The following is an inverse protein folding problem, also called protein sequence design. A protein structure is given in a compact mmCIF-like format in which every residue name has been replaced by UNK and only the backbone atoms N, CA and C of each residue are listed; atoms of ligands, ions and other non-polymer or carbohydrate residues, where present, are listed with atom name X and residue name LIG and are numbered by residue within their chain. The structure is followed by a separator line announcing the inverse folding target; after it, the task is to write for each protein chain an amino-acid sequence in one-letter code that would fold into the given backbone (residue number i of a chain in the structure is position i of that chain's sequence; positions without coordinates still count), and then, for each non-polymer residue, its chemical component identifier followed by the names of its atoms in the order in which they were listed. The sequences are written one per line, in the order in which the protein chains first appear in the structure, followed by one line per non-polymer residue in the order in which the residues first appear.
data_IF_455487870797
#
_entry.id   IF_455487870797
#
_cell.length_a   1.000
_cell.length_b   1.000
_cell.length_c   1.000
_cell.angle_alpha   90.00
_cell.angle_beta   90.00
_cell.angle_gamma   90.00
#
_symmetry.space_group_name_H-M   'P 1'
#
loop_
_entity.id
_entity.type
_entity.pdbx_description
1 polymer ?
#
# COMPACT_ATOMS: atom_id res chain seq x y z
N UNK A 1 -36.84 24.04 27.06
CA UNK A 1 -36.50 25.44 26.77
C UNK A 1 -35.45 26.23 27.50
N UNK A 2 -34.79 25.76 28.64
CA UNK A 2 -33.81 25.81 29.19
C UNK A 2 -32.90 26.22 28.39
N UNK A 3 -32.56 24.69 27.47
CA UNK A 3 -31.15 24.20 26.99
C UNK A 3 -30.93 25.86 25.70
N UNK A 4 -32.03 26.21 25.59
CA UNK A 4 -32.32 26.99 24.04
C UNK A 4 -32.09 28.40 24.62
N UNK A 5 -32.00 28.89 25.69
CA UNK A 5 -32.30 30.04 26.52
C UNK A 5 -30.80 29.91 26.72
N UNK A 6 -30.13 29.06 27.41
CA UNK A 6 -29.14 28.94 27.84
C UNK A 6 -27.86 28.81 26.72
N UNK A 7 -28.09 28.70 25.23
CA UNK A 7 -27.29 28.64 24.34
C UNK A 7 -27.70 30.18 23.57
N UNK A 8 -28.43 30.56 23.59
CA UNK A 8 -28.61 32.20 23.58
C UNK A 8 -27.89 33.20 23.90
N UNK A 9 -27.95 32.83 25.84
CA UNK A 9 -27.13 33.67 26.52
C UNK A 9 -25.38 33.07 25.96
N UNK A 10 -25.03 32.04 25.92
CA UNK A 10 -23.76 31.84 25.39
C UNK A 10 -23.37 32.76 24.10
N UNK A 11 -24.62 32.35 23.06
CA UNK A 11 -24.42 33.32 21.45
C UNK A 11 -24.06 34.77 21.93
N UNK A 12 -24.98 35.17 22.73
CA UNK A 12 -24.97 36.70 22.98
C UNK A 12 -24.11 36.72 23.92
N UNK A 13 -22.92 36.16 24.56
CA UNK A 13 -21.68 36.19 25.67
C UNK A 13 -22.05 36.90 26.95
N UNK A 14 -23.41 36.29 27.36
CA UNK A 14 -24.23 36.74 28.46
C UNK A 14 -23.56 35.68 29.62
N UNK A 15 -23.47 34.11 28.92
CA UNK A 15 -23.03 33.38 29.44
C UNK A 15 -21.79 32.44 28.95
N UNK A 16 -20.97 32.07 30.08
CA UNK A 16 -19.42 31.09 29.73
C UNK A 16 -20.14 29.50 29.42
N UNK A 17 -19.24 29.10 28.59
CA UNK A 17 -19.27 27.52 28.20
C UNK A 17 -18.75 27.09 29.63
N UNK A 18 -19.07 25.69 30.18
CA UNK A 18 -18.35 25.34 31.27
C UNK A 18 -18.69 23.60 31.24
N UNK A 19 -17.90 22.71 31.51
CA UNK A 19 -18.54 21.36 31.84
C UNK A 19 -19.97 21.03 31.78
N UNK A 20 -20.32 22.03 33.04
CA UNK A 20 -21.85 21.26 32.76
C UNK A 20 -22.78 21.36 31.84
N UNK A 21 -22.38 22.62 31.33
CA UNK A 21 -23.65 23.34 29.88
C UNK A 21 -22.89 23.04 28.07
N UNK A 22 -21.52 22.24 28.12
CA UNK A 22 -21.41 22.16 27.32
C UNK A 22 -21.99 21.13 26.47
N UNK A 23 -22.48 19.98 26.64
CA UNK A 23 -23.25 19.10 26.22
C UNK A 23 -24.22 19.51 25.16
N UNK A 24 -25.42 20.26 25.92
CA UNK A 24 -26.66 21.17 25.45
C UNK A 24 -26.29 21.86 24.35
N UNK A 25 -25.21 22.64 24.70
CA UNK A 25 -24.84 24.15 24.16
C UNK A 25 -24.20 23.52 22.16
N UNK A 26 -23.57 22.22 22.29
CA UNK A 26 -22.52 21.36 21.17
C UNK A 26 -23.92 21.14 20.29
N UNK A 27 -24.82 20.38 21.08
CA UNK A 27 -26.07 19.79 20.36
C UNK A 27 -26.95 20.89 19.37
N UNK A 28 -27.21 21.79 20.20
CA UNK A 28 -28.00 23.14 19.34
C UNK A 28 -26.83 23.63 18.00
N UNK A 29 -25.56 24.27 18.76
CA UNK A 29 -24.97 24.41 17.97
C UNK A 29 -24.56 23.88 16.50
N UNK A 30 -24.47 22.47 16.68
CA UNK A 30 -24.76 21.11 15.35
C UNK A 30 -25.38 21.69 14.63
N UNK A 31 -26.95 20.94 14.98
CA UNK A 31 -28.22 21.14 14.92
C UNK A 31 -28.22 22.22 14.09
N UNK A 32 -28.06 23.39 14.21
CA UNK A 32 -28.08 24.92 13.32
C UNK A 32 -27.26 25.48 12.59
N UNK A 33 -25.95 24.57 12.47
CA UNK A 33 -24.50 25.00 11.97
C UNK A 33 -24.12 26.02 12.61
N UNK A 34 -24.36 26.50 13.65
CA UNK A 34 -23.71 27.56 14.41
C UNK A 34 -21.86 27.31 14.52
N UNK A 35 -20.85 27.52 13.33
CA UNK A 35 -19.67 27.40 13.30
C UNK A 35 -19.19 28.07 14.56
N UNK A 36 -19.63 29.13 14.36
CA UNK A 36 -19.12 30.12 15.76
C UNK A 36 -19.26 29.40 17.27
N UNK A 37 -20.04 29.10 17.77
CA UNK A 37 -20.42 27.80 18.51
C UNK A 37 -19.71 26.94 19.30
N UNK A 38 -19.33 26.50 17.87
CA UNK A 38 -18.82 24.92 17.73
C UNK A 38 -16.74 25.52 17.88
N UNK A 39 -16.50 26.62 17.47
CA UNK A 39 -15.31 26.75 17.58
C UNK A 39 -15.00 27.93 18.96
N UNK A 40 -15.93 28.38 19.70
CA UNK A 40 -15.80 28.79 20.59
C UNK A 40 -15.77 27.57 22.12
N UNK A 41 -16.56 26.46 22.17
CA UNK A 41 -16.73 25.14 22.11
C UNK A 41 -15.16 24.29 22.40
N UNK A 42 -14.97 24.37 21.31
CA UNK A 42 -13.14 24.17 21.32
C UNK A 42 -12.46 24.62 21.51
N UNK A 43 -12.31 25.99 21.62
CA UNK A 43 -11.51 26.87 23.07
C UNK A 43 -11.57 26.34 24.28
N UNK A 44 -12.97 26.13 24.72
CA UNK A 44 -12.76 26.06 26.17
C UNK A 44 -12.45 24.69 26.57
N UNK A 45 -13.10 23.21 25.50
CA UNK A 45 -12.39 22.51 25.43
C UNK A 45 -10.56 21.97 25.66
N UNK A 46 -9.95 22.51 24.99
CA UNK A 46 -8.60 22.84 24.89
C UNK A 46 -8.49 23.35 26.14
N UNK A 47 -8.39 24.86 26.69
CA UNK A 47 -7.91 25.43 27.17
C UNK A 47 -8.55 25.68 29.12
N UNK A 48 -9.68 25.24 28.96
CA UNK A 48 -10.54 25.42 30.62
C UNK A 48 -11.09 24.22 30.77
N UNK A 49 -11.73 22.86 30.08
CA UNK A 49 -12.27 22.14 30.12
C UNK A 49 -11.70 21.31 31.31
N UNK A 50 -12.32 20.46 32.24
CA UNK A 50 -11.72 19.64 33.36
C UNK A 50 -12.01 17.90 32.63
N UNK A 51 -12.33 18.11 31.55
CA UNK A 51 -12.77 16.38 31.08
C UNK A 51 -11.63 15.96 30.86
N UNK A 52 -11.75 14.23 31.08
CA UNK A 52 -10.58 13.39 30.55
C UNK A 52 -10.28 13.22 29.11
N UNK A 53 -9.23 12.82 28.98
CA UNK A 53 -8.76 12.87 27.32
C UNK A 53 -9.35 12.21 26.54
N UNK A 54 -9.98 11.06 27.07
CA UNK A 54 -11.19 10.17 26.57
C UNK A 54 -12.49 10.99 26.33
N UNK A 55 -13.13 11.35 26.95
CA UNK A 55 -14.24 12.83 26.89
C UNK A 55 -13.80 13.65 25.81
N UNK A 56 -12.71 14.23 26.06
CA UNK A 56 -12.68 15.19 24.79
C UNK A 56 -12.59 14.59 23.59
N UNK A 57 -11.64 13.34 23.22
CA UNK A 57 -11.68 12.46 22.37
C UNK A 57 -13.02 11.99 21.97
N UNK A 58 -14.19 12.00 22.51
CA UNK A 58 -15.33 11.55 21.89
C UNK A 58 -16.65 12.90 21.73
N UNK A 59 -15.90 13.85 22.08
CA UNK A 59 -16.71 15.35 21.77
C UNK A 59 -16.38 15.66 20.15
N UNK A 60 -14.76 15.49 20.31
CA UNK A 60 -14.40 16.09 19.17
C UNK A 60 -14.34 14.85 18.10
N UNK A 61 -14.94 13.69 17.98
CA UNK A 61 -15.65 12.84 16.76
C UNK A 61 -17.33 13.24 17.02
N UNK A 62 -18.17 12.79 18.10
CA UNK A 62 -19.20 13.27 17.85
C UNK A 62 -19.43 14.66 17.67
N UNK A 63 -19.10 15.77 17.67
CA UNK A 63 -19.53 17.69 16.96
C UNK A 63 -18.45 17.79 15.80
N UNK A 64 -17.48 16.69 15.08
CA UNK A 64 -16.63 17.55 13.96
C UNK A 64 -15.76 18.39 14.96
N UNK A 65 -15.35 18.37 15.64
CA UNK A 65 -14.21 19.08 16.35
C UNK A 65 -12.74 19.14 15.94
N UNK A 66 -12.79 19.67 14.96
CA UNK A 66 -11.01 19.95 13.92
C UNK A 66 -10.25 20.61 15.08
N UNK A 67 -10.35 21.54 15.38
CA UNK A 67 -9.28 22.18 16.11
C UNK A 67 -8.89 21.29 17.33
N UNK A 68 -10.04 20.69 18.18
CA UNK A 68 -9.43 19.58 19.57
C UNK A 68 -9.08 18.72 18.61
N UNK A 69 -9.58 17.88 17.75
CA UNK A 69 -9.39 16.51 17.28
C UNK A 69 -7.64 16.78 17.00
N UNK A 70 -7.10 17.96 16.55
CA UNK A 70 -5.31 18.08 15.76
C UNK A 70 -4.58 18.47 16.99
N UNK A 71 -5.33 19.03 17.98
CA UNK A 71 -4.49 19.60 19.68
C UNK A 71 -4.41 17.97 20.54
N UNK A 72 -5.46 16.91 20.58
CA UNK A 72 -5.57 15.80 21.27
C UNK A 72 -4.40 15.05 20.26
N UNK A 73 -4.91 15.28 19.01
CA UNK A 73 -3.58 14.34 18.41
C UNK A 73 -2.22 14.08 18.83
N UNK A 74 -1.64 15.70 18.88
CA UNK A 74 -0.24 16.40 19.56
C UNK A 74 0.29 15.54 20.51
N UNK A 75 -1.04 15.60 21.57
CA UNK A 75 -1.05 14.97 23.03
C UNK A 75 -0.74 13.31 22.92
N UNK A 76 -0.93 12.43 21.64
CA UNK A 76 -1.11 11.05 21.96
C UNK A 76 0.53 10.65 21.86
N UNK A 77 1.30 11.47 21.36
CA UNK A 77 2.50 11.47 20.98
C UNK A 77 3.20 11.22 22.22
N UNK A 78 2.55 11.63 23.35
CA UNK A 78 3.20 12.26 25.00
C UNK A 78 2.66 11.39 25.81
N UNK A 79 1.65 10.90 25.94
CA UNK A 79 0.68 10.09 27.12
C UNK A 79 -0.16 8.89 26.50
N UNK A 80 0.69 7.93 25.59
CA UNK A 80 0.49 6.64 25.39
C UNK A 80 2.01 6.28 26.79
N UNK A 81 2.19 6.07 27.87
CA UNK A 81 2.46 4.79 28.67
C UNK A 81 2.73 3.48 27.74
N UNK A 82 3.06 3.68 26.93
CA UNK A 82 3.47 2.37 26.09
C UNK A 82 4.78 1.74 26.80
N UNK A 83 4.18 0.99 27.99
CA UNK A 83 5.29 -0.12 28.23
C UNK A 83 5.47 -0.83 27.52
N UNK A 84 6.98 -0.63 26.62
CA UNK A 84 7.93 -0.87 25.53
C UNK A 84 7.51 -2.59 26.47
N UNK A 85 7.06 -2.97 25.20
CA UNK A 85 7.08 -4.37 25.67
C UNK A 85 8.20 -5.61 26.00
N UNK A 86 9.79 -4.59 25.50
CA UNK A 86 10.99 -5.01 25.15
C UNK A 86 11.49 -4.71 26.61
N UNK A 87 10.63 -4.14 27.52
CA UNK A 87 11.11 -3.70 29.05
C UNK A 87 10.57 -5.56 30.11
N UNK A 88 9.61 -5.88 29.00
CA UNK A 88 8.95 -6.82 29.83
C UNK A 88 9.80 -8.23 29.03
N UNK A 89 11.17 -8.49 28.31
CA UNK A 89 11.03 -9.55 27.89
C UNK A 89 12.80 -10.23 28.91
N UNK A 90 13.22 -10.79 29.06
CA UNK A 90 14.31 -11.55 29.65
C UNK A 90 15.54 -11.31 28.62
N UNK A 91 16.85 -10.97 28.98
CA UNK A 91 17.59 -10.05 28.10
C UNK A 91 18.25 -11.09 27.52
N UNK A 92 18.58 -12.59 27.76
CA UNK A 92 18.80 -13.75 27.47
C UNK A 92 18.56 -14.34 26.36
N UNK A 93 17.05 -15.02 26.73
CA UNK A 93 16.01 -15.24 25.44
C UNK A 93 15.18 -14.44 24.59
N UNK A 94 15.54 -12.84 24.69
CA UNK A 94 14.47 -12.05 23.96
C UNK A 94 12.79 -12.76 24.54
N UNK A 95 12.45 -13.43 25.10
CA UNK A 95 11.11 -14.31 24.96
C UNK A 95 10.71 -13.16 26.55
N UNK A 96 9.29 -12.64 26.67
CA UNK A 96 8.20 -12.19 27.91
C UNK A 96 8.32 -13.70 29.00
N UNK A 97 9.07 -13.22 29.67
CA UNK A 97 9.73 -14.25 30.80
C UNK A 97 8.32 -15.40 31.32
N UNK A 98 9.22 -16.27 30.61
CA UNK A 98 8.22 -17.68 30.67
C UNK A 98 8.28 -18.38 31.75
N UNK A 99 7.37 -18.39 32.83
CA UNK A 99 7.00 -18.76 34.33
C UNK A 99 7.13 -17.79 35.37
N UNK A 100 8.00 -17.46 36.34
CA UNK A 100 8.07 -16.89 36.95
C UNK A 100 9.57 -16.16 37.30
N UNK A 101 9.56 -15.18 37.03
CA UNK A 101 11.08 -13.99 36.91
C UNK A 101 11.92 -14.49 38.04
N UNK A 102 13.04 -14.22 37.72
CA UNK A 102 14.19 -14.99 38.92
C UNK A 102 14.81 -13.76 39.21
N UNK A 103 15.53 -12.89 40.66
CA UNK A 103 16.15 -11.87 40.44
C UNK A 103 17.24 -12.10 40.96
N UNK A 104 18.11 -12.30 40.55
CA UNK A 104 19.86 -12.69 41.24
C UNK A 104 20.32 -11.39 42.02
N UNK A 105 21.15 -11.63 43.10
CA UNK A 105 21.74 -10.47 44.08
C UNK A 105 22.17 -9.25 43.66
N UNK A 106 22.55 -9.15 42.04
CA UNK A 106 22.76 -8.10 41.48
C UNK A 106 21.47 -6.98 41.06
N UNK A 107 20.48 -7.36 41.01
CA UNK A 107 19.24 -7.09 40.99
C UNK A 107 18.69 -7.53 39.31
N UNK A 108 19.25 -7.80 39.04
CA UNK A 108 18.89 -8.68 37.63
C UNK A 108 17.85 -9.81 37.18
N UNK A 109 16.92 -9.26 36.35
CA UNK A 109 16.18 -10.32 36.54
C UNK A 109 16.62 -11.31 35.89
N UNK A 110 16.17 -12.96 35.61
CA UNK A 110 16.36 -13.96 33.93
C UNK A 110 14.63 -14.62 34.08
N UNK A 111 14.19 -15.30 33.35
CA UNK A 111 12.82 -16.43 33.27
C UNK A 111 14.17 -18.03 33.49
N UNK A 112 13.25 -18.37 34.10
CA UNK A 112 13.36 -19.90 34.79
C UNK A 112 14.33 -20.67 34.19
N UNK A 113 13.99 -20.72 32.42
CA UNK A 113 14.87 -21.76 31.71
C UNK A 113 16.19 -21.06 31.53
N UNK A 114 16.41 -19.51 31.72
CA UNK A 114 17.63 -19.07 31.20
C UNK A 114 18.26 -19.18 32.16
N UNK A 115 17.74 -18.77 33.93
CA UNK A 115 18.63 -19.02 34.94
C UNK A 115 19.23 -20.60 35.35
N UNK A 116 18.72 -21.63 34.63
CA UNK A 116 18.69 -22.76 34.76
C UNK A 116 20.34 -23.05 34.08
N UNK A 117 20.10 -22.52 32.90
CA UNK A 117 21.10 -22.60 31.85
C UNK A 117 22.58 -22.20 32.09
N UNK A 118 22.50 -20.73 32.83
CA UNK A 118 23.11 -19.89 33.82
C UNK A 118 23.47 -20.70 34.56
N UNK A 119 23.62 -21.05 35.59
CA UNK A 119 23.43 -22.18 36.47
C UNK A 119 24.43 -23.25 36.17
N UNK A 120 24.31 -23.99 34.67
CA UNK A 120 25.07 -24.86 33.97
C UNK A 120 26.69 -24.91 33.51
N UNK A 121 26.67 -23.52 33.61
CA UNK A 121 27.89 -22.66 33.03
C UNK A 121 29.02 -22.36 34.54
N UNK A 122 30.15 -22.44 33.82
CA UNK A 122 31.06 -22.22 34.80
C UNK A 122 30.96 -21.15 35.33
N UNK A 123 31.02 -19.89 35.23
CA UNK A 123 31.13 -18.01 34.96
C UNK A 123 29.88 -17.73 36.31
N UNK A 124 30.10 -17.21 37.34
CA UNK A 124 29.69 -16.70 38.34
C UNK A 124 29.20 -15.28 38.06
N UNK A 125 29.51 -14.60 36.43
CA UNK A 125 29.31 -13.30 36.36
C UNK A 125 27.94 -13.14 35.85
N UNK A 126 27.34 -12.37 36.15
CA UNK A 126 26.08 -11.46 35.52
C UNK A 126 26.17 -11.24 34.43
N UNK A 127 25.07 -11.69 32.97
CA UNK A 127 25.48 -11.52 31.85
C UNK A 127 25.44 -9.74 31.34
N UNK A 128 24.58 -8.94 32.43
CA UNK A 128 24.25 -7.87 31.91
C UNK A 128 25.16 -6.71 32.53
N UNK A 129 25.46 -7.06 34.01
CA UNK A 129 26.37 -6.00 34.57
C UNK A 129 27.65 -6.98 35.09
N UNK A 130 28.04 -7.60 34.42
CA UNK A 130 29.67 -8.62 35.58
C UNK A 130 29.92 -9.05 36.57
N UNK A 131 28.75 -8.33 37.51
CA UNK A 131 29.41 -8.54 38.82
C UNK A 131 29.05 -10.35 38.71
N UNK A 132 30.30 -10.25 39.91
CA UNK A 132 30.01 -12.01 40.57
C UNK A 132 28.75 -12.06 41.29
N UNK A 133 27.89 -13.40 40.72
CA UNK A 133 26.48 -13.71 41.70
C UNK A 133 26.62 -15.16 41.98
N UNK A 134 25.97 -15.48 42.74
CA UNK A 134 25.32 -16.91 42.59
C UNK A 134 24.05 -16.95 42.24
N UNK A 135 24.11 -17.96 41.33
CA UNK A 135 22.82 -18.48 40.68
C UNK A 135 21.73 -18.74 41.29
N UNK A 136 22.50 -19.57 41.66
CA UNK A 136 21.25 -20.50 43.15
C UNK A 136 20.98 -19.72 44.39
N UNK A 137 21.27 -18.10 45.09
CA UNK A 137 20.66 -17.88 45.62
C UNK A 137 19.24 -16.77 44.59
N UNK A 138 19.13 -17.50 43.80
CA UNK A 138 18.57 -16.62 42.87
C UNK A 138 16.43 -16.20 43.62
N UNK A 139 15.91 -15.31 43.44
CA UNK A 139 14.37 -15.49 44.26
C UNK A 139 13.61 -15.46 43.37
N UNK A 140 12.07 -15.55 43.80
CA UNK A 140 11.04 -15.40 42.41
C UNK A 140 10.81 -13.69 42.60
N UNK A 141 10.43 -13.10 41.12
CA UNK A 141 10.08 -11.73 41.37
C UNK A 141 8.58 -12.03 41.25
N UNK A 142 8.04 -11.69 42.23
CA UNK A 142 6.56 -11.74 42.40
C UNK A 142 5.64 -10.73 41.74
N UNK A 143 6.20 -9.34 41.99
CA UNK A 143 6.03 -8.20 41.31
C UNK A 143 5.91 -7.99 40.13
N UNK A 144 6.88 -8.28 39.39
CA UNK A 144 7.05 -8.56 37.75
C UNK A 144 6.13 -9.75 37.17
N UNK A 145 6.11 -10.48 38.28
CA UNK A 145 5.01 -11.93 37.58
C UNK A 145 3.53 -11.12 38.00
N UNK A 146 3.30 -10.89 38.67
CA UNK A 146 1.61 -9.81 39.04
C UNK A 146 1.61 -9.47 37.79
N UNK A 147 2.41 -8.33 37.16
CA UNK A 147 2.63 -7.46 36.29
C UNK A 147 2.18 -8.06 34.84
N UNK A 148 3.18 -8.84 34.98
CA UNK A 148 2.99 -9.71 33.54
C UNK A 148 1.16 -11.03 33.51
N UNK A 149 1.12 -11.19 34.64
CA UNK A 149 -0.16 -11.74 34.60
C UNK A 149 -1.28 -10.60 34.51
N UNK A 150 -1.28 -9.33 34.95
CA UNK A 150 -1.71 -8.36 34.97
C UNK A 150 -2.13 -7.98 33.40
N UNK A 151 -1.45 -8.13 32.85
CA UNK A 151 -1.34 -7.44 31.04
C UNK A 151 -1.41 -9.06 30.26
N UNK A 152 -1.26 -10.16 31.00
CA UNK A 152 -1.66 -11.00 30.39
C UNK A 152 -3.25 -11.45 30.42
N UNK A 153 -4.17 -11.54 31.19
CA UNK A 153 -5.24 -11.03 31.98
C UNK A 153 -6.46 -9.63 31.22
N UNK A 154 -5.22 -9.04 30.88
CA UNK A 154 -6.02 -7.82 30.04
C UNK A 154 -6.41 -7.88 28.77
N UNK A 155 -5.26 -8.93 28.31
CA UNK A 155 -5.08 -10.00 26.91
C UNK A 155 -6.00 -11.12 27.04
N UNK A 156 -6.39 -11.57 27.83
CA UNK A 156 -7.18 -12.61 27.82
C UNK A 156 -9.22 -12.65 27.86
N UNK A 157 -9.75 -11.70 28.86
CA UNK A 157 -10.72 -11.10 28.91
C UNK A 157 -11.41 -10.06 27.57
N UNK A 158 -10.47 -9.37 27.07
CA UNK A 158 -11.34 -9.07 25.92
C UNK A 158 -10.46 -9.67 24.37
N UNK A 159 -11.45 -9.55 23.88
CA UNK A 159 -10.77 -9.82 22.37
C UNK A 159 -11.11 -8.04 21.80
N UNK A 160 -9.60 -7.67 22.51
CA UNK A 160 -9.54 -6.43 22.59
C UNK A 160 -9.53 -5.45 20.99
N UNK A 161 -10.03 -4.09 21.33
CA UNK A 161 -9.98 -3.39 20.13
C UNK A 161 -9.01 -3.88 18.97
N UNK A 162 -8.13 -3.96 19.20
CA UNK A 162 -6.94 -4.21 18.40
C UNK A 162 -7.28 -5.92 17.88
N UNK A 163 -7.97 -6.99 18.68
CA UNK A 163 -8.28 -8.78 17.68
C UNK A 163 -9.66 -7.82 16.89
N UNK A 164 -10.95 -7.24 17.17
CA UNK A 164 -11.50 -6.84 16.33
C UNK A 164 -11.12 -5.80 15.05
N UNK A 165 -9.95 -5.11 15.38
CA UNK A 165 -9.56 -4.39 14.21
C UNK A 165 -8.77 -4.98 13.27
N UNK A 166 -8.07 -6.13 14.04
CA UNK A 166 -7.42 -7.23 12.83
C UNK A 166 -8.85 -8.05 12.12
N UNK A 167 -9.48 -8.44 12.49
CA UNK A 167 -10.99 -9.46 12.00
C UNK A 167 -11.55 -8.42 10.80
N UNK A 168 -11.99 -7.25 11.43
CA UNK A 168 -12.41 -6.40 10.07
C UNK A 168 -11.37 -5.97 9.15
N UNK A 169 -10.09 -5.78 9.81
CA UNK A 169 -9.02 -5.34 8.38
C UNK A 169 -8.66 -6.54 7.25
N UNK A 170 -9.19 -7.94 7.92
CA UNK A 170 -8.54 -9.02 7.23
C UNK A 170 -9.90 -9.44 6.51
N UNK A 171 -11.26 -8.68 7.05
CA UNK A 171 -12.26 -9.22 5.93
C UNK A 171 -12.51 -7.88 4.89
N UNK A 172 -12.23 -6.77 5.15
CA UNK A 172 -11.63 -6.07 4.17
C UNK A 172 -10.94 -6.38 3.07
N UNK A 173 -9.68 -6.92 3.70
CA UNK A 173 -8.71 -7.12 2.61
C UNK A 173 -9.14 -8.26 2.33
N UNK A 174 -9.92 -9.14 2.18
CA UNK A 174 -10.62 -10.82 1.30
C UNK A 174 -11.65 -10.11 0.63
N UNK A 175 -12.16 -8.77 1.28
CA UNK A 175 -13.73 -8.18 0.14
C UNK A 175 -12.36 -7.54 -0.89
N UNK A 176 -11.00 -6.79 -0.71
CA UNK A 176 -10.67 -6.34 -2.09
C UNK A 176 -9.82 -7.32 -3.00
N UNK A 177 -9.27 -8.15 -2.01
CA UNK A 177 -8.86 -9.29 -3.23
C UNK A 177 -9.53 -10.16 -3.90
N UNK A 178 -10.99 -10.19 -3.69
CA UNK A 178 -12.07 -11.12 -4.16
C UNK A 178 -12.47 -10.07 -5.19
N UNK A 179 -12.11 -8.64 -5.06
CA UNK A 179 -12.13 -7.64 -6.00
C UNK A 179 -11.33 -7.52 -7.05
N UNK A 180 -9.91 -8.05 -6.70
CA UNK A 180 -9.08 -7.38 -7.77
C UNK A 180 -9.33 -8.81 -8.37
N UNK A 181 -9.60 -10.05 -7.92
CA UNK A 181 -9.46 -11.35 -8.56
C UNK A 181 -10.80 -10.83 -9.47
N UNK A 182 -11.61 -10.57 -9.60
CA UNK A 182 -12.73 -9.97 -10.45
C UNK A 182 -12.20 -9.69 -11.58
N UNK A 183 -11.44 -8.17 -11.39
CA UNK A 183 -10.67 -7.19 -12.38
C UNK A 183 -10.02 -7.83 -12.89
N UNK A 184 -9.09 -8.39 -12.75
CA UNK A 184 -8.07 -9.16 -13.12
C UNK A 184 -8.61 -9.99 -14.39
N UNK A 185 -9.81 -10.94 -13.76
CA UNK A 185 -10.56 -12.23 -14.91
C UNK A 185 -10.93 -11.08 -15.86
N UNK A 186 -11.35 -10.21 -15.73
CA UNK A 186 -12.32 -8.87 -16.82
C UNK A 186 -10.78 -8.66 -17.62
N UNK A 187 -9.83 -8.35 -17.03
CA UNK A 187 -8.69 -7.62 -17.77
C UNK A 187 -7.77 -8.82 -18.54
N UNK A 188 -7.64 -9.79 -18.32
CA UNK A 188 -7.43 -11.53 -19.05
C UNK A 188 -7.88 -11.76 -20.44
N UNK A 189 -9.78 -11.47 -19.82
CA UNK A 189 -10.61 -11.67 -21.07
C UNK A 189 -10.58 -10.44 -21.87
N UNK A 190 -10.44 -9.29 -21.48
CA UNK A 190 -10.38 -8.09 -22.65
C UNK A 190 -8.90 -8.29 -23.13
N UNK A 191 -7.28 -9.00 -23.03
CA UNK A 191 -6.60 -8.63 -23.48
C UNK A 191 -6.35 -10.14 -24.45
N UNK A 192 -7.55 -11.20 -24.09
CA UNK A 192 -8.11 -12.38 -24.89
C UNK A 192 -8.18 -12.23 -26.22
N UNK A 193 -9.28 -11.17 -25.53
CA UNK A 193 -10.17 -10.46 -27.21
C UNK A 193 -9.13 -9.89 -28.29
N UNK A 194 -8.26 -8.75 -27.49
CA UNK A 194 -7.37 -7.66 -28.24
C UNK A 194 -6.47 -8.93 -28.92
N UNK A 195 -5.62 -10.32 -28.49
CA UNK A 195 -5.13 -11.01 -29.13
C UNK A 195 -5.98 -11.76 -30.31
N UNK A 196 -6.87 -11.95 -29.90
CA UNK A 196 -7.69 -12.66 -31.65
C UNK A 196 -7.73 -11.72 -32.82
N UNK A 197 -7.98 -10.41 -31.86
CA UNK A 197 -7.83 -9.31 -33.34
C UNK A 197 -6.66 -9.09 -33.94
N UNK A 198 -5.40 -9.03 -33.18
CA UNK A 198 -3.84 -9.15 -33.15
C UNK A 198 -3.88 -10.18 -34.78
N UNK A 199 -4.20 -11.75 -33.80
CA UNK A 199 -4.09 -12.75 -35.20
C UNK A 199 -4.76 -13.05 -36.38
N UNK A 200 -5.87 -11.89 -35.74
CA UNK A 200 -7.02 -12.09 -37.07
C UNK A 200 -5.94 -10.76 -38.28
N UNK A 201 -5.79 -9.91 -37.99
CA UNK A 201 -5.06 -9.04 -39.00
C UNK A 201 -3.55 -9.07 -38.98
N UNK A 202 -3.02 -10.07 -37.93
CA UNK A 202 -1.32 -10.84 -38.84
C UNK A 202 -1.68 -11.51 -39.75
N UNK A 203 -2.64 -12.26 -39.86
CA UNK A 203 -3.25 -13.72 -40.80
C UNK A 203 -3.86 -12.72 -42.53
N UNK A 204 -4.48 -11.52 -41.80
CA UNK A 204 -4.78 -10.83 -43.05
C UNK A 204 -3.03 -10.28 -44.07
N UNK A 205 -2.55 -9.47 -43.15
CA UNK A 205 -1.18 -8.97 -43.46
C UNK A 205 -0.38 -10.14 -44.26
N UNK A 206 -0.66 -11.16 -43.65
CA UNK A 206 0.16 -12.33 -44.19
C UNK A 206 0.08 -12.99 -45.61
N UNK A 207 -1.26 -12.71 -45.59
CA UNK A 207 -2.19 -13.19 -47.38
C UNK A 207 -1.59 -11.94 -47.92
N UNK A 208 -1.79 -10.90 -47.85
CA UNK A 208 -1.19 -9.35 -48.36
C UNK A 208 -0.13 -9.66 -48.82
N UNK A 209 0.72 -9.78 -48.41
CA UNK A 209 2.26 -9.95 -48.38
C UNK A 209 2.63 -11.20 -49.30
N UNK A 210 1.67 -12.14 -49.47
CA UNK A 210 1.93 -13.44 -50.23
C UNK A 210 1.46 -13.18 -51.09
N UNK A 211 -0.01 -12.26 -51.84
CA UNK A 211 -0.14 -11.96 -53.09
C UNK A 211 0.64 -11.20 -53.70
N UNK A 212 0.98 -9.69 -52.87
CA UNK A 212 2.51 -8.76 -53.52
C UNK A 212 3.20 -9.55 -53.82
N UNK A 213 3.68 -10.64 -53.09
CA UNK A 213 4.69 -11.50 -53.21
C UNK A 213 4.61 -12.07 -55.18
N UNK A 214 3.23 -12.72 -55.35
CA UNK A 214 2.89 -13.29 -56.59
C UNK A 214 2.76 -12.35 -57.72
N UNK A 215 2.11 -11.05 -57.39
CA UNK A 215 2.48 -9.88 -58.12
C UNK A 215 3.80 -9.76 -58.88
N UNK A 216 4.95 -9.39 -57.79
CA UNK A 216 5.83 -9.11 -57.93
C UNK A 216 6.57 -10.11 -58.83
N UNK A 217 6.65 -11.20 -58.64
CA UNK A 217 6.97 -12.34 -59.65
C UNK A 217 6.10 -12.43 -60.86
N UNK A 218 4.96 -12.18 -60.88
CA UNK A 218 3.69 -11.70 -62.58
C UNK A 218 4.78 -10.41 -62.91
N UNK A 219 4.75 -9.55 -62.67
CA UNK A 219 5.39 -8.23 -63.29
C UNK A 219 6.72 -8.52 -63.72
N UNK A 220 7.63 -8.86 -62.74
CA UNK A 220 9.00 -9.33 -63.29
C UNK A 220 8.80 -9.99 -64.50
N UNK A 221 8.12 -11.12 -64.77
CA UNK A 221 8.26 -12.35 -65.51
C UNK A 221 7.70 -11.51 -66.89
N UNK A 222 6.31 -10.58 -66.68
CA UNK A 222 5.96 -9.95 -68.00
C UNK A 222 6.98 -8.61 -68.49
N UNK A 223 7.82 -7.93 -67.40
CA UNK A 223 8.89 -7.58 -68.19
C UNK A 223 10.19 -7.75 -68.21
N UNK A 224 10.80 -9.12 -68.28
CA UNK A 224 11.68 -10.16 -68.75
C UNK A 224 10.96 -10.59 -70.62
N UNK A 225 9.73 -11.12 -70.01
CA UNK A 225 9.58 -11.37 -71.64
C UNK A 225 9.11 -9.90 -72.71
N UNK A 226 9.11 -8.78 -72.36
CA UNK A 226 8.89 -7.72 -72.75
C UNK A 226 10.63 -7.18 -73.43
N UNK A 227 11.16 -7.82 -72.65
CA UNK A 227 12.33 -7.05 -72.87
C UNK A 227 13.55 -8.24 -73.74
N UNK A 228 13.15 -9.41 -73.61
CA UNK A 228 13.64 -10.21 -74.82
C UNK A 228 13.00 -9.80 -75.87
N UNK A 229 11.65 -9.98 -76.18
CA UNK A 229 10.53 -9.45 -77.11
C UNK A 229 11.90 -8.18 -77.94
N UNK A 230 11.45 -6.89 -77.48
CA UNK A 230 12.16 -5.86 -77.78
C UNK A 230 13.71 -5.82 -78.31
N UNK A 231 14.76 -6.95 -77.29
CA UNK A 231 16.09 -6.95 -77.80
C UNK A 231 15.87 -8.07 -79.06
N UNK A 232 15.12 -8.99 -79.41
CA UNK A 232 14.92 -10.07 -80.43
C UNK A 232 14.62 -9.54 -81.82
N UNK A 233 13.51 -7.63 -81.29
CA UNK A 233 13.36 -7.02 -82.49
C UNK A 233 13.98 -6.25 -83.76
N UNK A 234 15.37 -5.48 -82.22
CA UNK A 234 16.13 -4.72 -82.32
C UNK A 234 17.30 -5.65 -83.32
N UNK A 235 17.43 -7.41 -82.95
CA UNK A 235 18.19 -7.98 -83.33
C UNK A 235 17.29 -8.23 -85.40
N UNK A 236 16.25 -8.72 -84.95
CA UNK A 236 16.04 -8.40 -86.69
C UNK A 236 15.97 -7.54 -87.24
N UNK A 237 15.91 -6.19 -86.97
CA UNK A 237 15.94 -4.94 -87.71
C UNK A 237 16.87 -4.32 -88.00
N UNK A 238 18.17 -4.59 -87.04
CA UNK A 238 19.60 -4.47 -87.27
C UNK A 238 20.12 -5.34 -88.40
N UNK A 239 19.70 -6.68 -88.21
CA UNK A 239 20.06 -7.64 -89.38
C UNK A 239 19.35 -7.42 -91.06
N UNK A 240 17.89 -6.92 -90.47
CA UNK A 240 17.69 -6.66 -92.20
C UNK A 240 17.94 -5.52 -92.39
N UNK A 241 18.46 -4.28 -91.79
CA UNK A 241 19.40 -3.17 -91.99
C UNK A 241 20.34 -3.72 -92.62
N UNK A 242 21.20 -4.38 -92.28
CA UNK A 242 22.32 -4.83 -92.30
C UNK A 242 22.28 -5.41 -94.17
N UNK A 243 21.23 -6.50 -94.29
CA UNK A 243 21.08 -6.96 -95.60
C UNK A 243 21.01 -6.01 -96.53
N UNK A 244 20.04 -5.19 -96.11
CA UNK A 244 19.61 -4.06 -97.01
C UNK A 244 20.61 -3.01 -97.55
N UNK A 245 22.06 -3.10 -96.32
CA UNK A 245 22.69 -2.60 -96.66
C UNK A 245 23.60 -3.06 -97.45
N UNK A 246 23.77 -3.91 -97.53
CA UNK A 246 24.62 -5.28 -98.00
C UNK A 246 24.31 -5.11 -99.64
N UNK A 247 22.39 -4.96 -100.36
CA UNK A 247 22.19 -4.88 -101.29
C UNK A 247 22.54 -3.71 -101.92
N UNK A 248 22.15 -2.33 -101.54
CA UNK A 248 22.70 -1.31 -101.84
C UNK A 248 24.07 -1.21 -101.80
N UNK A 249 25.42 -1.76 -101.65
CA UNK A 249 26.50 -1.82 -101.60
C UNK A 249 26.66 -2.64 -102.93
N UNK A 250 25.91 -3.48 -102.93
CA UNK A 250 26.10 -4.34 -104.08
C UNK A 250 25.48 -3.51 -105.50
N UNK A 251 24.40 -2.70 -105.38
CA UNK A 251 24.10 -2.01 -106.37
C UNK A 251 25.18 -1.02 -106.63
N UNK A 252 25.41 -0.62 -105.96
CA UNK A 252 26.84 0.89 -105.69
C UNK A 252 28.30 0.55 -106.31
N UNK A 253 28.40 -0.85 -106.38
CA UNK A 253 29.79 -1.01 -107.27
C UNK A 253 29.09 -1.61 -108.57
N UNK A 254 27.61 -1.43 -108.81
CA UNK A 254 27.81 -1.47 -110.32
C UNK A 254 27.64 -0.24 -110.73
N UNK A 255 27.87 0.45 -110.54
CA UNK A 255 27.86 2.07 -110.88
C UNK A 255 29.54 2.72 -110.67
N UNK A 256 29.93 1.83 -110.97
CA UNK A 256 31.26 2.12 -111.00
C UNK A 256 32.30 1.19 -111.80
#
# INVERSE_FOLDING_TARGET
MEDFIEFQDVLHSRKQISDQNLDPVLEIAKKYSFDFVLKKSEDFLIENSKFSFGKKMELAREFDLKKLKDHLKSLDESENCAISTDSLKCTVCYEIYPGVPMSIQCGHTFCTPCLENLKKTSSANCPICRKIVNFSTAVPNFTLKNVLDSLGELGKNEKGPYENSKDIAIERLQEQNAQLEKEKEKAEDDLRFAETYINEYWSQILSLREQNSRLKHSTARKYTFLFFGVCGLLVILTYQYYQLNLSITKRKCWFF
#
